data_IF_121461573528
#
_entry.id   IF_121461573528
#
_cell.length_a   1.000
_cell.length_b   1.000
_cell.length_c   1.000
_cell.angle_alpha   90.00
_cell.angle_beta   90.00
_cell.angle_gamma   90.00
#
_symmetry.space_group_name_H-M   'P 1'
#
loop_
_entity.id
_entity.type
_entity.pdbx_description
1 polymer ?
#
# COMPACT_ATOMS: atom_id res chain seq x y z
N UNK A 1 19.95 -8.70 -19.80
CA UNK A 1 19.18 -7.40 -20.34
C UNK A 1 18.03 -8.01 -19.35
N UNK A 2 17.61 -6.65 -18.56
CA UNK A 2 16.22 -7.01 -17.16
C UNK A 2 14.62 -7.81 -18.05
N UNK A 3 14.21 -8.32 -17.21
CA UNK A 3 12.78 -9.30 -17.30
C UNK A 3 11.72 -8.07 -18.08
N UNK A 4 11.20 -8.47 -19.16
CA UNK A 4 9.94 -7.53 -19.77
C UNK A 4 9.17 -7.35 -18.55
N UNK A 5 8.59 -5.44 -18.66
CA UNK A 5 7.49 -5.57 -17.85
C UNK A 5 6.18 -6.47 -17.60
N UNK A 6 5.76 -6.86 -16.67
CA UNK A 6 4.73 -7.73 -16.41
C UNK A 6 3.38 -7.01 -16.73
N UNK A 7 2.43 -7.33 -17.45
CA UNK A 7 0.95 -6.10 -17.59
C UNK A 7 0.13 -7.08 -17.88
N UNK A 8 -1.11 -6.74 -17.68
CA UNK A 8 -2.49 -7.47 -18.29
C UNK A 8 -2.87 -6.26 -19.33
N UNK A 9 -4.20 -7.41 -20.07
CA UNK A 9 -4.36 -6.87 -21.08
C UNK A 9 -4.92 -5.25 -21.37
N UNK A 10 -6.10 -5.11 -20.17
CA UNK A 10 -6.65 -3.76 -19.69
C UNK A 10 -7.04 -3.41 -18.35
N UNK A 11 -6.39 -2.43 -18.59
CA UNK A 11 -6.97 -1.80 -17.13
C UNK A 11 -8.05 -1.21 -16.35
N UNK A 12 -8.87 -0.87 -15.54
CA UNK A 12 -10.29 -0.07 -15.21
C UNK A 12 -9.68 0.63 -14.11
N UNK A 13 -11.17 1.48 -13.96
CA UNK A 13 -10.99 2.68 -12.89
C UNK A 13 -10.77 2.26 -11.30
N UNK A 14 -9.81 2.40 -11.41
CA UNK A 14 -9.38 2.23 -9.83
C UNK A 14 -10.38 2.83 -8.20
N UNK A 15 -11.21 3.61 -9.04
CA UNK A 15 -11.73 4.80 -7.90
C UNK A 15 -13.41 4.33 -7.47
N UNK A 16 -13.69 3.59 -8.29
CA UNK A 16 -14.96 2.73 -7.85
C UNK A 16 -15.38 2.83 -6.66
N UNK A 17 -16.37 3.29 -5.90
CA UNK A 17 -16.90 3.01 -4.62
C UNK A 17 -17.02 1.70 -4.28
N UNK A 18 -16.23 1.38 -3.49
CA UNK A 18 -16.11 -0.08 -2.77
C UNK A 18 -17.13 -0.21 -1.57
N UNK A 19 -17.69 -0.86 -1.24
CA UNK A 19 -19.04 -1.32 0.10
C UNK A 19 -18.23 -0.75 1.22
N UNK A 20 -19.01 0.35 1.82
CA UNK A 20 -18.86 0.72 3.00
C UNK A 20 -17.90 2.42 2.85
N UNK A 21 -17.24 2.58 1.75
CA UNK A 21 -17.01 3.63 1.30
C UNK A 21 -17.76 4.83 1.60
N UNK A 22 -17.63 5.98 1.55
CA UNK A 22 -18.49 7.16 0.43
C UNK A 22 -17.55 8.46 0.60
N UNK A 23 -17.71 9.39 0.62
CA UNK A 23 -17.19 11.10 0.66
C UNK A 23 -17.56 11.08 2.17
N UNK A 24 -16.33 11.91 2.81
CA UNK A 24 -15.76 12.34 3.94
C UNK A 24 -15.66 11.25 4.55
N UNK A 25 -16.36 10.23 4.46
CA UNK A 25 -15.99 8.62 5.71
C UNK A 25 -14.32 8.30 5.65
N UNK A 26 -13.96 8.32 7.08
CA UNK A 26 -12.41 8.05 6.55
C UNK A 26 -11.86 6.62 7.69
N UNK A 27 -10.96 5.95 7.13
CA UNK A 27 -10.41 4.38 7.42
C UNK A 27 -9.82 4.55 8.27
N UNK A 28 -8.76 3.28 8.75
CA UNK A 28 -7.97 3.59 9.96
C UNK A 28 -7.72 2.11 9.21
N UNK A 29 -6.26 2.33 9.18
CA UNK A 29 -5.26 1.38 8.70
C UNK A 29 -3.70 1.45 9.59
N UNK A 30 -3.18 0.03 9.27
CA UNK A 30 -1.47 -0.19 9.29
C UNK A 30 -1.07 -0.42 7.75
N UNK A 31 -0.42 0.85 7.53
CA UNK A 31 0.41 0.64 6.52
C UNK A 31 2.01 1.21 6.57
N UNK A 32 2.98 0.70 5.44
CA UNK A 32 4.04 1.69 5.60
C UNK A 32 4.26 3.09 4.62
N UNK A 33 4.23 4.12 5.02
CA UNK A 33 4.49 5.18 4.84
C UNK A 33 5.63 5.50 4.27
N UNK A 34 5.55 5.51 2.77
CA UNK A 34 7.22 5.61 2.03
C UNK A 34 7.80 6.75 1.71
N UNK A 35 6.68 7.83 1.72
CA UNK A 35 7.57 9.15 1.62
C UNK A 35 8.96 9.69 2.21
N UNK A 36 9.18 9.12 3.30
CA UNK A 36 10.49 9.17 3.77
C UNK A 36 11.73 8.44 3.28
N UNK A 37 11.40 7.77 2.90
CA UNK A 37 12.23 6.28 1.92
C UNK A 37 13.08 7.47 0.80
N UNK A 38 14.09 8.04 0.77
CA UNK A 38 14.00 9.20 -0.50
C UNK A 38 14.60 8.28 -1.68
N UNK A 39 14.99 7.47 -1.90
CA UNK A 39 15.55 6.28 -2.65
C UNK A 39 14.46 5.97 -3.38
N UNK A 40 13.76 5.11 -2.64
CA UNK A 40 11.93 4.15 -3.17
C UNK A 40 11.35 5.84 -3.88
N UNK A 41 11.15 6.64 -3.16
CA UNK A 41 10.57 7.59 -3.68
C UNK A 41 11.28 8.48 -5.03
N UNK A 42 12.50 8.50 -5.28
CA UNK A 42 13.17 8.81 -6.37
C UNK A 42 13.21 7.47 -7.21
N UNK A 43 13.14 6.00 -7.30
CA UNK A 43 12.48 5.05 -7.68
C UNK A 43 11.39 5.16 -8.48
N UNK A 44 10.40 5.52 -7.44
CA UNK A 44 8.44 6.02 -8.19
C UNK A 44 8.49 6.76 -9.24
N UNK A 45 9.41 8.18 -8.67
CA UNK A 45 9.37 9.45 -9.29
C UNK A 45 9.84 9.01 -11.08
N UNK A 46 10.65 8.34 -10.98
CA UNK A 46 11.79 8.33 -12.15
C UNK A 46 10.87 7.43 -13.31
N UNK A 47 9.69 6.42 -12.93
CA UNK A 47 8.77 5.81 -13.36
C UNK A 47 7.79 6.55 -13.48
N UNK A 48 7.50 7.47 -12.54
CA UNK A 48 6.01 8.57 -12.71
C UNK A 48 6.62 9.06 -13.81
N UNK A 49 7.66 10.07 -14.72
CA UNK A 49 7.78 10.57 -15.31
C UNK A 49 7.69 10.15 -16.68
N UNK A 50 8.11 8.74 -16.88
CA UNK A 50 7.37 8.21 -17.97
C UNK A 50 5.83 7.48 -18.16
N UNK A 51 5.49 7.69 -17.18
CA UNK A 51 4.17 7.69 -17.37
C UNK A 51 2.67 9.31 -17.21
N UNK A 52 3.63 10.06 -17.43
CA UNK A 52 2.81 11.88 -17.11
C UNK A 52 1.78 11.96 -18.47
N UNK A 53 2.39 11.45 -19.43
CA UNK A 53 1.42 11.18 -20.73
C UNK A 53 0.14 10.91 -21.23
N UNK A 54 0.03 9.81 -19.95
CA UNK A 54 -1.01 9.04 -19.73
C UNK A 54 -2.15 9.64 -18.76
N UNK A 55 -3.03 10.25 -19.41
CA UNK A 55 -4.23 11.03 -19.14
C UNK A 55 -5.05 10.21 -18.01
N UNK A 56 -5.26 8.85 -18.46
CA UNK A 56 -6.21 7.68 -17.49
C UNK A 56 -5.79 7.68 -16.48
N UNK A 57 -3.98 7.94 -15.87
CA UNK A 57 -3.54 7.91 -14.43
C UNK A 57 -3.24 8.72 -13.71
N UNK A 58 -4.19 8.85 -12.55
CA UNK A 58 -3.77 9.35 -11.38
C UNK A 58 -1.91 9.05 -10.72
N UNK A 59 -1.04 9.99 -10.78
CA UNK A 59 0.08 9.67 -10.54
C UNK A 59 -0.08 9.81 -8.76
N UNK A 60 1.01 8.74 -8.04
CA UNK A 60 0.63 9.10 -6.78
C UNK A 60 2.03 10.00 -6.15
N UNK A 61 1.51 11.34 -5.76
CA UNK A 61 2.57 12.32 -5.01
C UNK A 61 3.56 11.18 -3.60
N UNK A 62 4.65 11.98 -3.92
CA UNK A 62 5.66 11.26 -2.79
C UNK A 62 4.92 11.14 -1.34
N UNK A 63 4.42 12.54 -1.26
CA UNK A 63 3.82 12.17 0.61
C UNK A 63 2.58 10.82 0.45
N UNK A 64 2.19 10.68 -0.16
CA UNK A 64 1.02 9.30 -0.52
C UNK A 64 1.55 8.38 -0.95
N UNK A 65 2.50 8.05 -1.10
CA UNK A 65 3.66 6.95 -1.25
C UNK A 65 3.41 5.78 -0.40
N UNK A 66 2.70 5.00 -0.04
CA UNK A 66 2.46 3.89 0.90
C UNK A 66 2.58 2.53 0.56
N UNK A 67 2.99 1.83 1.79
CA UNK A 67 2.87 -0.31 1.10
C UNK A 67 1.50 -0.52 1.77
N UNK A 68 0.80 -0.92 1.41
CA UNK A 68 -1.01 -1.10 1.80
C UNK A 68 -0.27 -2.96 2.54
N UNK A 69 -0.54 -2.80 3.75
CA UNK A 69 -0.71 -3.69 4.78
C UNK A 69 -1.96 -4.30 5.05
N UNK A 70 -2.42 -3.49 6.28
CA UNK A 70 -3.68 -4.32 6.61
C UNK A 70 -4.22 -2.95 7.05
N UNK A 71 -5.81 -2.89 6.50
CA UNK A 71 -6.84 -2.60 6.91
C UNK A 71 -7.46 -2.85 8.38
N UNK A 72 -8.21 -1.98 8.90
CA UNK A 72 -8.57 -2.30 10.46
C UNK A 72 -10.12 -2.08 10.56
N UNK A 73 -10.53 -0.68 10.10
CA UNK A 73 -12.26 -0.69 9.73
C UNK A 73 -12.13 0.95 9.28
N UNK A 74 -13.79 1.28 9.25
CA UNK A 74 -13.81 3.12 9.45
C UNK A 74 -14.04 3.10 10.71
N UNK A 75 -14.14 4.72 10.84
CA UNK A 75 -13.57 5.23 12.39
C UNK A 75 -14.09 5.86 12.87
N UNK A 76 -15.99 5.37 12.07
CA UNK A 76 -16.91 5.50 12.71
C UNK A 76 -17.76 4.81 13.32
N UNK A 77 -16.98 3.31 12.38
CA UNK A 77 -17.52 1.68 13.25
C UNK A 77 -16.76 1.11 14.37
N UNK A 78 -15.67 2.46 14.79
CA UNK A 78 -14.88 2.03 16.12
C UNK A 78 -14.70 2.96 16.80
N UNK A 79 -15.20 2.54 18.34
CA UNK A 79 -14.96 3.16 19.36
C UNK A 79 -13.96 3.60 19.95
N UNK A 80 -13.59 4.70 20.81
CA UNK A 80 -11.93 5.03 20.98
C UNK A 80 -11.10 4.29 21.40
N UNK A 81 -11.94 3.42 22.50
CA UNK A 81 -11.28 1.96 23.64
C UNK A 81 -10.63 1.26 22.80
N UNK A 82 -11.52 0.88 21.62
CA UNK A 82 -11.13 -0.31 20.49
C UNK A 82 -9.73 0.34 19.49
N UNK A 83 -9.57 2.02 19.41
CA UNK A 83 -8.40 2.28 18.77
C UNK A 83 -7.87 2.31 19.76
N UNK A 84 -7.46 2.99 20.77
CA UNK A 84 -6.27 2.67 21.86
C UNK A 84 -5.95 1.47 22.05
N UNK A 85 -6.77 -0.10 22.19
CA UNK A 85 -6.14 -1.08 22.46
C UNK A 85 -5.77 -1.78 21.03
N UNK A 86 -5.66 -1.45 19.92
CA UNK A 86 -5.45 -1.36 18.71
C UNK A 86 -3.57 -0.96 18.97
N UNK A 87 -3.47 0.66 18.89
CA UNK A 87 -2.47 1.05 18.87
C UNK A 87 -1.89 0.37 19.48
N UNK A 88 -1.96 0.19 20.65
CA UNK A 88 -1.08 -0.27 22.03
C UNK A 88 -1.18 -1.80 21.63
N UNK A 89 -1.65 -2.69 21.53
CA UNK A 89 -1.40 -3.59 21.09
C UNK A 89 -0.74 -4.12 19.80
N UNK A 90 -0.74 -3.17 18.68
CA UNK A 90 0.25 -3.27 17.56
C UNK A 90 1.79 -2.69 18.09
N UNK A 91 2.14 -1.81 18.60
CA UNK A 91 3.42 -1.36 19.07
C UNK A 91 3.59 -2.76 20.08
N UNK A 92 3.46 -3.29 20.90
CA UNK A 92 4.18 -4.58 21.64
C UNK A 92 4.32 -5.24 20.52
N UNK A 93 3.44 -5.81 20.13
CA UNK A 93 3.52 -6.98 19.12
C UNK A 93 4.59 -6.55 17.68
N UNK A 94 4.71 -5.65 17.07
CA UNK A 94 5.60 -5.23 15.85
C UNK A 94 6.94 -5.14 16.35
N UNK A 95 7.25 -4.37 18.26
CA UNK A 95 8.23 -4.15 18.69
C UNK A 95 9.05 -5.59 19.28
N UNK A 96 8.86 -6.91 18.77
CA UNK A 96 8.99 -7.94 19.05
C UNK A 96 9.55 -8.72 17.79
N UNK A 97 9.71 -8.10 16.64
CA UNK A 97 9.56 -8.52 15.20
C UNK A 97 10.80 -8.05 14.64
N UNK A 98 11.41 -8.64 13.77
CA UNK A 98 12.56 -7.79 13.37
C UNK A 98 12.02 -6.66 12.01
N UNK A 99 13.01 -5.50 11.40
CA UNK A 99 12.32 -5.10 10.99
C UNK A 99 12.56 -5.92 9.13
N UNK A 100 11.39 -5.20 8.46
CA UNK A 100 11.68 -6.74 7.16
C UNK A 100 12.61 -5.11 6.38
N UNK A 101 13.62 -6.38 6.03
CA UNK A 101 14.28 -5.67 4.63
C UNK A 101 14.16 -6.05 2.95
N UNK A 102 13.64 -4.92 2.10
CA UNK A 102 12.94 -5.58 0.97
C UNK A 102 13.44 -4.89 -0.24
N UNK A 103 13.21 -5.65 -1.25
CA UNK A 103 13.85 -4.89 -2.35
C UNK A 103 12.75 -4.30 -3.29
N UNK A 104 12.77 -3.76 -4.04
CA UNK A 104 12.03 -2.72 -5.20
C UNK A 104 12.91 -2.80 -6.68
N UNK A 105 11.94 -3.74 -7.40
CA UNK A 105 12.76 -3.86 -8.52
C UNK A 105 11.76 -3.12 -9.64
N UNK A 106 11.72 -3.51 -10.69
CA UNK A 106 10.71 -2.88 -11.99
C UNK A 106 9.29 -3.11 -11.77
N UNK A 107 7.92 -1.84 -11.61
CA UNK A 107 6.78 -1.92 -11.69
C UNK A 107 6.72 -2.88 -12.47
N UNK A 108 5.26 -3.53 -12.45
CA UNK A 108 4.20 -3.69 -13.18
C UNK A 108 3.02 -3.28 -13.38
N UNK A 109 2.05 -3.30 -14.10
CA UNK A 109 0.78 -2.86 -14.75
C UNK A 109 -0.23 -4.40 -14.35
N UNK A 110 -1.10 -3.72 -13.60
CA UNK A 110 -2.34 -4.61 -13.08
C UNK A 110 -3.64 -3.92 -13.49
N UNK A 111 -5.01 -4.60 -12.63
CA UNK A 111 -5.81 -3.78 -13.15
C UNK A 111 -6.04 -2.57 -12.89
N UNK A 112 -5.82 -2.14 -11.92
CA UNK A 112 -6.36 -0.47 -11.53
C UNK A 112 -5.43 -0.07 -10.57
N UNK A 113 -3.60 -0.16 -11.07
CA UNK A 113 -2.73 0.72 -10.59
C UNK A 113 -1.23 -0.17 -11.77
N UNK A 114 -0.63 0.54 -11.55
CA UNK A 114 0.69 0.72 -11.67
C UNK A 114 1.86 0.77 -10.43
N UNK A 115 2.52 -0.75 -9.92
CA UNK A 115 3.40 -1.01 -8.85
C UNK A 115 4.44 -1.49 -8.97
N UNK A 116 5.12 -1.20 -7.71
CA UNK A 116 6.36 -1.65 -7.75
C UNK A 116 6.32 -2.85 -6.43
N UNK A 117 6.54 -4.23 -6.76
CA UNK A 117 6.06 -5.38 -5.86
C UNK A 117 7.51 -5.34 -4.62
N UNK A 118 7.37 -5.86 -3.43
CA UNK A 118 8.26 -6.16 -2.47
C UNK A 118 8.85 -7.24 -3.06
N UNK A 119 10.27 -7.26 -2.71
CA UNK A 119 10.49 -8.71 -2.79
C UNK A 119 11.92 -9.06 -1.50
N UNK A 120 12.33 -10.02 -0.58
CA UNK A 120 10.89 -10.85 -1.03
C UNK A 120 9.68 -10.29 -0.02
N UNK A 121 8.13 -10.90 -0.49
CA UNK A 121 7.36 -10.50 0.61
C UNK A 121 6.89 -11.22 1.79
N UNK A 122 7.78 -12.15 2.51
CA UNK A 122 7.82 -12.93 3.54
C UNK A 122 7.83 -12.08 4.66
N UNK A 123 8.56 -11.15 4.98
CA UNK A 123 9.25 -10.30 5.93
C UNK A 123 7.72 -9.44 6.10
N UNK A 124 7.43 -9.16 5.35
CA UNK A 124 6.02 -7.73 4.79
C UNK A 124 4.82 -8.82 5.20
N UNK A 125 4.47 -10.13 5.10
CA UNK A 125 3.65 -10.76 5.62
C UNK A 125 3.51 -10.85 6.99
N UNK A 126 4.81 -11.30 7.56
CA UNK A 126 4.90 -11.52 8.98
C UNK A 126 4.55 -10.47 10.00
N UNK A 127 5.00 -9.19 9.41
CA UNK A 127 4.51 -8.01 10.11
C UNK A 127 2.76 -7.70 9.90
N UNK A 128 2.45 -8.07 8.72
CA UNK A 128 1.14 -8.16 8.91
C UNK A 128 0.00 -8.94 9.52
N UNK A 129 0.59 -10.08 9.51
CA UNK A 129 0.24 -11.10 10.26
C UNK A 129 -0.30 -11.23 12.04
N UNK A 130 1.12 -10.45 12.36
CA UNK A 130 0.68 -10.15 13.62
C UNK A 130 0.07 -9.06 14.22
N UNK A 131 0.12 -7.84 12.78
CA UNK A 131 -1.22 -6.69 13.45
C UNK A 131 -2.33 -7.63 13.19
N UNK A 132 -2.70 -8.61 12.41
CA UNK A 132 -4.13 -9.22 12.36
C UNK A 132 -4.52 -10.04 13.29
N UNK A 133 -3.34 -10.73 14.37
CA UNK A 133 -3.35 -11.35 15.10
C UNK A 133 -4.05 -10.30 16.51
N UNK A 134 -3.44 -9.07 16.34
CA UNK A 134 -3.77 -7.97 17.53
C UNK A 134 -5.37 -7.49 17.16
N UNK A 135 -5.88 -7.45 15.76
CA UNK A 135 -6.96 -7.08 15.18
C UNK A 135 -8.13 -7.91 15.38
N UNK A 136 -7.81 -9.24 15.38
CA UNK A 136 -8.40 -10.58 15.97
C UNK A 136 -8.87 -10.35 17.52
N UNK A 137 -8.06 -10.12 18.20
CA UNK A 137 -7.78 -10.14 19.44
C UNK A 137 -9.12 -8.75 20.21
N UNK A 138 -8.70 -7.70 19.34
CA UNK A 138 -9.15 -6.54 19.74
C UNK A 138 -10.98 -6.32 19.08
N UNK A 139 -11.19 -7.41 17.95
CA UNK A 139 -12.44 -6.69 17.13
C UNK A 139 -13.22 -8.16 17.12
N UNK A 140 -12.56 -9.28 17.48
CA UNK A 140 -13.10 -10.58 16.97
C UNK A 140 -12.52 -11.06 15.76
N UNK A 141 -12.40 -12.17 15.50
CA UNK A 141 -11.80 -13.27 14.39
C UNK A 141 -12.69 -13.26 13.49
N UNK A 142 -14.70 -12.72 13.52
CA UNK A 142 -15.21 -12.65 12.41
C UNK A 142 -15.27 -11.62 11.81
N UNK A 143 -14.01 -10.57 11.92
CA UNK A 143 -13.91 -8.97 11.73
C UNK A 143 -13.99 -9.02 10.10
N UNK A 144 -14.62 -8.20 9.24
CA UNK A 144 -14.21 -8.42 7.65
C UNK A 144 -12.74 -8.50 7.04
N UNK A 145 -12.42 -7.69 7.77
CA UNK A 145 -10.53 -7.38 7.74
C UNK A 145 -9.41 -8.39 7.69
N UNK A 146 -10.08 -9.41 8.62
CA UNK A 146 -9.69 -10.54 9.03
C UNK A 146 -10.23 -12.10 7.42
N UNK A 147 -10.96 -11.68 6.71
CA UNK A 147 -11.81 -13.09 6.15
C UNK A 147 -10.35 -13.31 5.64
N UNK A 148 -10.60 -15.06 4.85
CA UNK A 148 -9.39 -15.78 4.49
C UNK A 148 -9.07 -15.62 3.10
N UNK A 149 -9.71 -14.61 2.17
CA UNK A 149 -9.28 -13.93 0.62
C UNK A 149 -8.48 -13.19 1.05
N UNK A 150 -8.64 -12.41 2.08
CA UNK A 150 -7.49 -11.19 1.85
C UNK A 150 -6.03 -11.79 2.35
N UNK A 151 -6.05 -12.95 2.53
CA UNK A 151 -5.25 -13.44 3.18
C UNK A 151 -3.93 -13.84 1.74
N UNK A 152 -4.81 -14.82 1.01
CA UNK A 152 -4.31 -15.47 0.11
C UNK A 152 -4.09 -14.52 -0.96
N UNK A 153 -4.73 -13.42 -1.15
CA UNK A 153 -4.26 -12.07 -2.36
C UNK A 153 -3.82 -11.65 -1.87
N UNK A 154 -2.86 -11.68 -1.02
CA UNK A 154 -1.61 -10.27 -0.11
C UNK A 154 -0.71 -10.39 -1.12
N UNK A 155 0.15 -9.25 -1.79
CA UNK A 155 1.02 -9.12 -2.55
C UNK A 155 1.58 -7.81 -2.00
N UNK A 156 2.48 -8.02 -1.15
CA UNK A 156 3.25 -5.92 -1.31
C UNK A 156 3.52 -5.72 -2.18
N UNK A 157 3.29 -4.59 -2.04
CA UNK A 157 3.51 -3.55 -3.55
C UNK A 157 3.82 -2.02 -2.87
N UNK A 158 4.31 -1.11 -3.45
CA UNK A 158 3.70 0.53 -3.74
C UNK A 158 3.09 0.73 -4.85
N UNK A 159 2.25 1.35 -4.97
CA UNK A 159 1.84 1.79 -6.30
C UNK A 159 2.40 2.98 -6.21
N UNK A 160 2.33 3.06 -7.27
CA UNK A 160 2.88 4.61 -8.39
C UNK A 160 2.13 5.53 -9.11
N UNK A 161 0.78 4.59 -9.56
CA UNK A 161 0.01 5.19 -10.35
C UNK A 161 -1.12 4.55 -10.00
N UNK A 162 -2.15 4.95 -10.39
CA UNK A 162 -4.12 4.61 -10.17
C UNK A 162 -4.27 4.60 -11.89
N UNK A 163 -5.16 3.65 -11.92
CA UNK A 163 -5.73 3.61 -13.29
C UNK A 163 -7.36 4.77 -12.70
N UNK A 164 -7.43 5.31 -13.98
CA UNK A 164 -9.12 6.09 -13.75
C UNK A 164 -9.86 6.45 -14.54
N UNK A 165 -9.83 5.06 -15.50
CA UNK A 165 -10.48 4.49 -16.89
C UNK A 165 -9.96 3.49 -16.75
N UNK A 166 -10.83 2.67 -17.91
CA UNK A 166 -10.74 1.75 -19.01
C UNK A 166 -9.86 1.76 -20.10
N UNK A 167 -8.55 1.25 -20.07
CA UNK A 167 -7.26 1.87 -20.96
C UNK A 167 -6.69 0.13 -21.04
N UNK A 168 -6.33 0.28 -22.26
CA UNK A 168 -5.08 -0.94 -22.66
C UNK A 168 -3.57 -0.73 -21.52
N UNK A 169 -3.04 -1.67 -21.32
CA UNK A 169 -2.03 -1.55 -20.17
C UNK A 169 -0.66 -1.59 -21.54
N UNK A 170 -0.94 -2.05 -22.50
CA UNK A 170 0.55 -2.52 -23.62
C UNK A 170 1.06 -1.04 -23.82
N UNK A 171 0.53 -0.12 -24.10
CA UNK A 171 1.38 1.31 -24.21
C UNK A 171 2.22 1.94 -22.84
N UNK A 172 1.32 1.30 -21.97
CA UNK A 172 1.75 2.08 -20.13
C UNK A 172 3.22 0.79 -20.44
N UNK A 173 2.92 -0.32 -19.90
CA UNK A 173 4.00 -1.43 -20.27
C UNK A 173 5.34 -1.12 -20.94
N UNK A 174 4.91 -0.32 -22.47
CA UNK A 174 5.64 -0.32 -23.35
C UNK A 174 6.68 1.40 -22.72
N UNK A 175 6.11 2.08 -22.31
CA UNK A 175 6.93 3.31 -21.57
C UNK A 175 7.60 2.99 -20.68
N UNK A 176 7.28 1.88 -19.82
CA UNK A 176 8.11 1.88 -18.59
C UNK A 176 9.43 0.93 -18.61
N UNK A 177 9.16 0.15 -19.87
CA UNK A 177 10.36 -0.54 -20.48
C UNK A 177 11.60 0.13 -20.92
N UNK A 178 11.52 1.26 -21.08
CA UNK A 178 12.14 2.57 -21.56
C UNK A 178 12.78 2.77 -20.72
N UNK A 179 12.90 3.08 -19.18
CA UNK A 179 12.96 3.50 -18.14
C UNK A 179 14.27 2.94 -17.08
N UNK A 180 15.47 3.22 -17.32
CA UNK A 180 16.46 2.84 -16.68
C UNK A 180 16.73 3.26 -15.53
N UNK A 181 16.25 2.57 -14.26
CA UNK A 181 16.64 2.26 -12.79
C UNK A 181 17.09 0.65 -12.18
N UNK A 182 18.20 1.16 -11.39
CA UNK A 182 18.67 0.02 -10.37
C UNK A 182 17.69 -0.07 -9.24
N UNK A 183 17.13 -1.27 -8.91
CA UNK A 183 16.53 -1.92 -8.28
C UNK A 183 17.13 -1.32 -6.77
N UNK A 184 16.12 -1.25 -5.60
CA UNK A 184 16.35 0.02 -4.60
C UNK A 184 15.92 -1.09 -3.16
N UNK A 185 16.80 -1.22 -2.51
CA UNK A 185 16.90 -2.37 -0.83
C UNK A 185 16.59 -1.27 0.21
N UNK A 186 15.54 -1.73 0.79
CA UNK A 186 14.71 -0.74 2.27
C UNK A 186 14.50 -1.24 3.06
N UNK A 187 15.13 -0.63 4.07
CA UNK A 187 14.59 -0.97 5.68
C UNK A 187 13.47 -0.34 5.92
N UNK A 188 12.68 -1.22 6.21
CA UNK A 188 11.31 -0.72 6.87
C UNK A 188 10.83 -1.05 8.10
N UNK A 189 11.40 0.46 9.07
CA UNK A 189 11.66 -0.02 10.48
C UNK A 189 10.47 0.54 11.53
N UNK A 190 9.42 1.43 10.65
CA UNK A 190 7.93 1.79 10.79
C UNK A 190 7.10 1.95 10.27
N UNK A 191 5.53 1.09 10.84
CA UNK A 191 4.60 1.20 10.13
C UNK A 191 3.86 2.66 11.03
N UNK A 192 3.06 2.90 9.61
CA UNK A 192 2.36 4.16 10.31
C UNK A 192 0.45 3.94 10.62
N UNK A 193 -0.04 3.29 11.66
CA UNK A 193 -1.03 3.61 11.96
C UNK A 193 -1.88 5.08 11.01
N UNK A 194 -2.74 5.16 9.94
CA UNK A 194 -3.02 6.04 9.23
C UNK A 194 -4.86 6.55 9.32
N UNK A 195 -4.95 7.22 9.46
CA UNK A 195 -6.60 7.59 9.10
C UNK A 195 -6.53 8.50 8.10
N UNK A 196 -7.26 7.95 7.18
CA UNK A 196 -7.43 8.24 5.57
C UNK A 196 -8.79 8.18 5.19
N UNK A 197 -8.87 9.09 4.12
CA UNK A 197 -10.11 8.72 2.96
C UNK A 197 -9.27 9.02 1.47
N UNK A 198 -10.66 9.25 0.42
CA UNK A 198 -10.63 8.66 -0.96
C UNK A 198 -10.97 9.76 -1.99
N UNK A 199 -11.25 10.91 -0.98
CA UNK A 199 -12.03 11.98 -1.65
C UNK A 199 -11.41 12.63 -2.70
N UNK A 200 -10.34 12.43 -3.13
CA UNK A 200 -9.87 13.64 -4.10
C UNK A 200 -8.85 12.24 -5.44
N UNK A 201 -9.62 11.52 -5.20
CA UNK A 201 -9.05 9.77 -6.15
C UNK A 201 -7.87 9.98 -5.37
N UNK A 202 -7.48 9.68 -3.96
CA UNK A 202 -5.82 9.51 -4.04
C UNK A 202 -6.44 9.19 -2.26
N UNK A 203 -5.33 8.01 -1.56
CA UNK A 203 -5.63 7.71 -0.14
C UNK A 203 -4.68 8.84 0.34
N UNK A 204 -6.00 9.61 0.96
CA UNK A 204 -5.13 11.04 2.07
C UNK A 204 -5.17 10.62 3.27
N UNK A 205 -3.75 10.65 4.16
CA UNK A 205 -4.19 10.45 5.12
C UNK A 205 -3.88 11.71 6.03
N UNK A 206 -5.25 12.13 7.13
CA UNK A 206 -5.27 13.65 7.58
C UNK A 206 -4.72 13.23 9.18
N UNK A 207 -4.40 11.63 9.64
CA UNK A 207 -3.15 11.37 10.77
C UNK A 207 -2.74 9.80 10.47
N UNK A 208 -1.22 10.92 11.06
CA UNK A 208 -0.21 9.64 10.86
C UNK A 208 0.64 9.21 12.25
N UNK A 209 0.91 7.70 12.68
CA UNK A 209 1.30 7.28 14.30
C UNK A 209 2.04 6.74 13.79
N UNK A 210 3.61 7.18 13.75
CA UNK A 210 4.41 5.93 13.78
C UNK A 210 4.54 5.26 14.81
N UNK A 211 4.81 3.63 14.34
CA UNK A 211 4.99 2.72 15.15
C UNK A 211 6.40 1.85 14.51
N UNK A 212 7.13 1.71 15.50
CA UNK A 212 8.26 1.45 15.32
C UNK A 212 8.33 -0.52 15.35
N UNK A 213 9.06 -0.96 14.46
CA UNK A 213 8.90 -2.44 14.28
C UNK A 213 10.92 -2.53 14.86
N UNK A 214 10.63 -3.84 15.75
CA UNK A 214 11.92 -3.96 16.69
C UNK A 214 11.85 -2.80 17.54
N UNK A 215 13.30 -3.57 18.83
CA UNK A 215 13.58 -2.80 20.07
C UNK A 215 14.52 -1.83 19.71
#
# INVERSE_FOLDING_TARGET
MPAPIEYVDNMQDHWWWRPGWQAGRHYYACHFAIGEHAELAELAWRYQEALRTFPALDLIPSTWLHLTMQGIGFLDDLDDEQVARLSHGIRERLAELPAPVVTFHRPVVRKEAVYLPADPPAPIAAVRDAVRDVLAHVLGEDNAELAPGRVQSFRPHVSVAYSNAAQPAEPIAAALEQVEAEPVVVHLDHVGLLEFHRDHRMYEWTRSEPVRIGR
#
